data_IF_505465333704
#
_entry.id   IF_505465333704
#
_cell.length_a   1.000
_cell.length_b   1.000
_cell.length_c   1.000
_cell.angle_alpha   90.00
_cell.angle_beta   90.00
_cell.angle_gamma   90.00
#
_symmetry.space_group_name_H-M   'P 1'
#
loop_
_entity.id
_entity.type
_entity.pdbx_description
1 polymer ?
#
# COMPACT_ATOMS: atom_id res chain seq x y z
N UNK A 1 -2.57 18.08 19.33
CA UNK A 1 -3.49 17.87 19.40
C UNK A 1 -4.12 18.12 18.49
N UNK A 2 -4.04 17.53 16.93
CA UNK A 2 -5.22 17.62 15.64
C UNK A 2 -4.23 16.36 14.90
N UNK A 3 -5.80 15.77 14.10
CA UNK A 3 -4.84 15.09 13.09
C UNK A 3 -5.08 13.26 13.43
N UNK A 4 -6.07 13.33 14.72
CA UNK A 4 -6.32 11.76 13.94
C UNK A 4 -7.80 11.56 13.30
N UNK A 5 -7.70 12.17 11.97
CA UNK A 5 -8.49 11.67 11.38
C UNK A 5 -8.19 10.62 10.35
N UNK A 6 -6.78 10.42 9.72
CA UNK A 6 -6.69 9.55 8.74
C UNK A 6 -6.80 7.97 9.38
N UNK A 7 -6.98 7.61 10.49
CA UNK A 7 -6.87 6.21 11.37
C UNK A 7 -8.47 6.36 11.15
N UNK A 8 -9.09 7.12 11.50
CA UNK A 8 -10.39 7.22 11.76
C UNK A 8 -11.46 6.97 10.15
N UNK A 9 -10.60 7.60 8.93
CA UNK A 9 -11.22 7.05 7.50
C UNK A 9 -10.37 6.36 7.13
N UNK A 10 -9.70 5.48 7.99
CA UNK A 10 -9.00 4.56 7.59
C UNK A 10 -10.13 2.84 7.88
N UNK A 11 -11.37 3.22 8.13
CA UNK A 11 -12.09 2.28 8.65
C UNK A 11 -12.75 2.23 7.14
N UNK A 12 -12.77 1.82 6.27
CA UNK A 12 -13.02 1.07 5.00
C UNK A 12 -14.19 0.06 5.84
N UNK A 13 -15.34 0.15 5.32
CA UNK A 13 -16.32 -0.54 5.28
C UNK A 13 -15.82 -2.25 4.85
N UNK A 14 -16.46 -3.16 5.54
CA UNK A 14 -16.32 -4.35 5.34
C UNK A 14 -16.19 -5.80 4.33
N UNK A 15 -16.77 -4.38 2.91
CA UNK A 15 -16.70 -4.60 1.54
C UNK A 15 -16.09 -4.37 1.05
N UNK A 16 -15.05 -3.44 1.25
CA UNK A 16 -13.99 -2.95 1.18
C UNK A 16 -12.37 -3.89 0.84
N UNK A 17 -12.45 -4.65 1.79
CA UNK A 17 -11.48 -5.54 2.15
C UNK A 17 -11.82 -7.22 1.94
N UNK A 18 -11.36 -7.77 0.85
CA UNK A 18 -11.84 -8.95 0.26
C UNK A 18 -12.00 -9.71 1.33
N UNK A 19 -10.86 -10.03 2.18
CA UNK A 19 -10.75 -11.16 3.06
C UNK A 19 -11.69 -10.99 4.24
N UNK A 20 -12.20 -9.95 4.87
CA UNK A 20 -12.95 -9.09 5.52
C UNK A 20 -14.38 -9.49 5.13
N UNK A 21 -14.55 -9.39 4.11
CA UNK A 21 -16.30 -9.21 3.20
C UNK A 21 -16.44 -10.72 3.07
N UNK A 22 -15.68 -11.44 3.08
CA UNK A 22 -15.65 -13.26 2.40
C UNK A 22 -16.19 -13.66 4.12
N UNK A 23 -14.85 -13.24 5.07
CA UNK A 23 -14.83 -13.92 6.34
C UNK A 23 -16.15 -13.25 7.47
N UNK A 24 -16.62 -12.11 6.91
CA UNK A 24 -18.02 -11.89 8.17
C UNK A 24 -18.83 -11.40 7.48
N UNK A 25 -19.65 -11.76 5.97
CA UNK A 25 -19.98 -11.74 5.45
C UNK A 25 -22.06 -12.52 5.99
N UNK A 26 -21.58 -13.87 6.22
CA UNK A 26 -22.27 -14.32 7.18
C UNK A 26 -22.84 -13.54 8.55
N UNK A 27 -21.83 -13.70 8.88
CA UNK A 27 -22.31 -12.36 10.72
C UNK A 27 -22.74 -11.19 10.44
N UNK A 28 -22.45 -10.15 9.45
CA UNK A 28 -23.17 -9.48 8.79
C UNK A 28 -24.30 -9.55 8.83
N UNK A 29 -24.48 -10.31 7.90
CA UNK A 29 -26.32 -10.86 7.82
C UNK A 29 -27.07 -11.04 8.72
N UNK A 30 -26.65 -12.07 9.47
CA UNK A 30 -27.06 -12.47 10.62
C UNK A 30 -27.28 -11.34 12.12
N UNK A 31 -26.20 -10.12 12.20
CA UNK A 31 -26.63 -9.48 13.36
C UNK A 31 -26.19 -8.18 13.30
N UNK A 32 -25.63 -7.80 11.84
CA UNK A 32 -25.72 -6.19 11.27
C UNK A 32 -26.35 -5.70 10.36
N UNK A 33 -27.29 -6.54 9.75
CA UNK A 33 -28.25 -6.14 8.52
C UNK A 33 -28.85 -4.81 8.51
N UNK A 34 -29.18 -4.56 9.75
CA UNK A 34 -30.26 -3.28 9.46
C UNK A 34 -28.97 -2.01 9.35
N UNK A 35 -27.66 -2.08 9.26
CA UNK A 35 -26.71 -1.18 9.43
C UNK A 35 -26.42 -0.53 7.89
N UNK A 36 -26.63 0.59 7.33
CA UNK A 36 -26.46 0.82 6.20
C UNK A 36 -24.92 0.97 6.07
N UNK A 37 -24.28 0.30 4.79
CA UNK A 37 -22.52 0.00 4.32
C UNK A 37 -22.30 1.75 4.70
N UNK A 38 -21.39 1.96 5.02
CA UNK A 38 -20.52 3.34 5.17
C UNK A 38 -19.93 3.18 6.81
N UNK A 39 -18.54 4.18 6.36
CA UNK A 39 -18.14 4.61 7.62
C UNK A 39 -17.52 3.19 8.38
N UNK A 40 -17.90 2.79 8.46
CA UNK A 40 -17.46 1.30 8.97
C UNK A 40 -18.26 1.02 10.40
N UNK A 41 -19.35 1.10 10.18
CA UNK A 41 -20.67 1.07 10.85
C UNK A 41 -20.96 -0.62 11.25
N UNK A 42 -20.74 -1.39 9.87
CA UNK A 42 -20.51 -2.95 9.91
C UNK A 42 -20.12 -3.25 10.50
N UNK A 43 -18.59 -2.66 10.50
CA UNK A 43 -17.48 -3.07 11.58
C UNK A 43 -17.71 -2.71 13.42
N UNK A 44 -17.82 -1.79 13.86
CA UNK A 44 -18.14 -1.50 14.81
C UNK A 44 -19.36 -2.85 15.25
N UNK A 45 -20.24 -2.37 14.79
CA UNK A 45 -21.30 -3.82 15.25
C UNK A 45 -20.96 -4.97 15.71
N UNK A 46 -20.04 -5.36 14.24
CA UNK A 46 -18.95 -6.88 14.70
C UNK A 46 -18.67 -6.89 15.35
N UNK A 47 -17.64 -6.15 16.23
CA UNK A 47 -16.59 -5.41 17.16
C UNK A 47 -17.72 -5.55 18.77
N UNK A 48 -18.47 -5.09 18.49
CA UNK A 48 -19.95 -5.18 19.87
C UNK A 48 -20.46 -6.70 20.15
N UNK A 49 -20.51 -7.48 19.22
CA UNK A 49 -20.66 -9.28 19.19
C UNK A 49 -19.33 -9.32 19.69
N UNK A 50 -18.10 -8.88 19.65
CA UNK A 50 -17.13 -9.76 19.90
C UNK A 50 -16.84 -11.38 20.05
N UNK A 51 -17.30 -12.37 20.79
CA UNK A 51 -17.24 -13.70 20.66
C UNK A 51 -18.53 -14.43 20.07
N UNK A 52 -19.46 -13.35 19.62
CA UNK A 52 -20.96 -14.38 18.94
C UNK A 52 -20.57 -14.12 17.39
N UNK A 53 -19.85 -13.53 16.98
CA UNK A 53 -19.52 -13.84 15.46
C UNK A 53 -19.01 -15.09 15.34
N UNK A 54 -18.91 -15.99 13.91
CA UNK A 54 -18.10 -16.70 13.66
C UNK A 54 -16.81 -16.93 13.93
N UNK A 55 -16.19 -17.71 13.70
CA UNK A 55 -14.52 -17.90 14.43
C UNK A 55 -13.49 -16.97 13.54
N UNK A 56 -13.83 -17.78 12.41
CA UNK A 56 -13.27 -17.09 10.79
C UNK A 56 -13.42 -15.76 11.22
N UNK A 57 -14.41 -14.86 11.21
CA UNK A 57 -14.83 -13.38 11.46
C UNK A 57 -14.11 -12.69 12.66
N UNK A 58 -13.82 -13.71 13.52
CA UNK A 58 -13.00 -12.90 14.86
C UNK A 58 -11.64 -13.24 14.87
N UNK A 59 -10.95 -13.84 13.99
CA UNK A 59 -10.04 -13.87 14.08
C UNK A 59 -9.01 -13.25 13.16
N UNK A 60 -9.89 -12.41 12.26
CA UNK A 60 -9.11 -11.47 10.89
C UNK A 60 -9.89 -10.09 11.96
N UNK A 61 -10.84 -9.72 12.63
CA UNK A 61 -10.86 -8.74 13.74
C UNK A 61 -9.67 -8.52 14.43
N UNK A 62 -9.55 -9.48 14.99
CA UNK A 62 -8.30 -9.34 16.15
C UNK A 62 -7.23 -8.96 15.61
N UNK A 63 -6.56 -9.71 14.40
CA UNK A 63 -5.85 -9.44 13.14
C UNK A 63 -5.52 -7.98 13.38
N UNK A 64 -6.84 -7.31 12.41
CA UNK A 64 -6.87 -6.24 12.44
C UNK A 64 -6.77 -4.83 13.35
N UNK A 65 -6.89 -5.63 14.69
CA UNK A 65 -7.15 -4.90 15.93
C UNK A 65 -5.75 -4.69 16.45
N UNK A 66 -4.90 -5.24 16.33
CA UNK A 66 -3.40 -5.34 16.67
C UNK A 66 -3.06 -4.16 15.08
N UNK A 67 -3.06 -4.24 14.05
CA UNK A 67 -2.21 -3.38 13.07
C UNK A 67 -2.92 -2.05 13.53
N UNK A 68 -4.49 -1.54 13.91
CA UNK A 68 -4.57 -0.44 14.65
C UNK A 68 -4.45 0.11 15.68
N UNK A 69 -3.99 -0.60 16.71
CA UNK A 69 -3.60 -0.28 18.30
C UNK A 69 -1.94 -0.07 17.61
N UNK A 70 -0.85 -0.73 16.70
CA UNK A 70 -0.09 0.09 16.44
C UNK A 70 0.42 1.05 15.44
N UNK A 71 -1.08 2.05 15.03
CA UNK A 71 -1.02 2.87 14.13
C UNK A 71 -1.77 4.34 14.80
N UNK A 72 -2.02 3.25 16.38
CA UNK A 72 -3.10 5.07 16.82
C UNK A 72 -1.99 5.22 17.76
N UNK A 73 -1.00 5.07 17.98
CA UNK A 73 -0.07 5.28 18.67
C UNK A 73 1.21 6.62 18.15
N UNK A 74 1.31 6.68 16.59
CA UNK A 74 1.63 7.34 16.01
C UNK A 74 0.92 8.95 16.43
N UNK A 75 1.67 9.89 17.25
CA UNK A 75 1.78 10.69 17.67
C UNK A 75 2.32 11.86 16.49
N UNK A 76 3.07 11.50 15.47
CA UNK A 76 3.31 12.21 14.48
C UNK A 76 3.64 11.62 13.43
N UNK A 77 3.34 12.57 11.66
CA UNK A 77 4.01 11.78 10.52
C UNK A 77 5.60 11.51 10.70
N UNK A 78 5.99 12.44 11.57
CA UNK A 78 7.75 12.46 11.78
C UNK A 78 7.98 10.52 11.85
N UNK A 79 7.40 9.91 12.49
CA UNK A 79 8.09 8.89 13.20
C UNK A 79 7.81 7.95 11.92
N UNK A 80 6.86 8.10 10.95
CA UNK A 80 6.58 7.23 9.96
C UNK A 80 7.43 7.79 8.39
N UNK A 81 7.81 8.83 8.61
CA UNK A 81 9.18 9.18 8.11
C UNK A 81 10.03 8.67 7.95
N UNK A 82 10.64 8.05 9.13
CA UNK A 82 11.75 7.03 9.29
C UNK A 82 11.76 5.59 8.70
N UNK A 83 10.09 5.25 9.15
CA UNK A 83 9.96 4.00 8.73
C UNK A 83 10.05 3.56 6.94
N UNK A 84 9.03 4.66 6.67
CA UNK A 84 9.15 5.09 4.59
C UNK A 84 10.71 4.88 4.35
N UNK A 85 11.67 5.95 4.76
CA UNK A 85 12.86 5.90 4.95
C UNK A 85 13.88 5.07 4.85
N UNK A 86 13.01 3.62 5.88
CA UNK A 86 13.82 2.15 5.60
C UNK A 86 13.30 1.22 5.17
N UNK A 87 12.73 1.98 3.51
CA UNK A 87 11.95 0.87 2.61
C UNK A 87 13.00 1.27 2.00
N UNK A 88 13.74 -0.29 2.08
CA UNK A 88 15.12 -0.74 1.15
C UNK A 88 15.15 -0.70 -0.30
N UNK A 89 14.12 0.42 -1.11
CA UNK A 89 14.05 0.19 -2.57
C UNK A 89 14.39 1.93 -2.88
N UNK A 90 14.23 2.99 -2.04
CA UNK A 90 14.39 3.60 -2.66
C UNK A 90 15.95 4.19 -3.72
N UNK A 91 16.93 3.64 -3.27
CA UNK A 91 18.38 3.45 -4.40
C UNK A 91 17.81 2.59 -5.42
N UNK A 92 17.02 1.70 -5.75
CA UNK A 92 16.77 1.03 -7.09
C UNK A 92 16.19 2.10 -7.90
N UNK A 93 15.44 3.40 -7.69
CA UNK A 93 14.98 4.90 -8.80
C UNK A 93 16.06 5.05 -9.10
N UNK A 94 17.11 5.51 -7.92
CA UNK A 94 18.66 6.27 -8.44
C UNK A 94 19.44 5.04 -9.01
N UNK A 95 19.51 3.93 -8.68
CA UNK A 95 20.52 2.89 -10.17
C UNK A 95 20.03 2.40 -11.57
N UNK A 96 18.17 2.72 -11.52
CA UNK A 96 17.21 2.60 -12.39
C UNK A 96 18.26 4.09 -13.43
N UNK A 97 17.55 5.04 -12.57
CA UNK A 97 17.91 6.10 -13.75
C UNK A 97 19.97 6.36 -14.14
N UNK A 98 20.78 5.66 -13.62
CA UNK A 98 21.96 6.42 -13.62
C UNK A 98 22.58 5.31 -14.87
N UNK A 99 21.46 3.62 -14.55
CA UNK A 99 21.56 2.73 -15.94
C UNK A 99 20.98 3.11 -17.28
N UNK A 100 20.23 3.66 -17.12
CA UNK A 100 19.70 4.79 -18.57
C UNK A 100 20.20 5.47 -19.29
N UNK A 101 21.03 6.86 -18.23
CA UNK A 101 22.14 7.81 -18.45
C UNK A 101 22.87 7.24 -19.03
N UNK A 102 24.01 6.21 -19.05
CA UNK A 102 24.96 5.31 -19.29
C UNK A 102 24.57 4.59 -20.80
N UNK A 103 23.01 4.06 -20.84
CA UNK A 103 23.31 3.58 -22.05
C UNK A 103 23.17 4.36 -23.21
N UNK A 104 22.43 6.00 -22.78
CA UNK A 104 21.84 7.18 -23.97
C UNK A 104 23.72 7.27 -23.91
N UNK A 105 24.49 7.58 -23.12
CA UNK A 105 25.62 8.01 -23.13
C UNK A 105 26.57 6.41 -24.16
N UNK A 106 26.80 5.42 -23.74
CA UNK A 106 26.87 4.83 -24.59
C UNK A 106 26.49 4.55 -26.32
N UNK A 107 25.21 4.69 -26.60
CA UNK A 107 24.46 4.97 -27.75
C UNK A 107 25.24 6.05 -28.26
N UNK A 108 25.30 7.10 -27.75
CA UNK A 108 25.90 8.38 -28.53
C UNK A 108 27.00 7.97 -28.80
N UNK A 109 28.02 7.59 -27.85
CA UNK A 109 30.03 7.60 -28.06
C UNK A 109 29.92 5.83 -28.86
N UNK A 110 28.87 5.51 -29.40
CA UNK A 110 29.06 4.02 -30.38
C UNK A 110 28.47 4.98 -31.92
N UNK A 111 27.29 5.86 -31.90
CA UNK A 111 27.19 7.01 -32.86
C UNK A 111 28.55 6.95 -33.26
N UNK A 112 29.10 7.84 -33.01
CA UNK A 112 30.27 8.79 -33.03
C UNK A 112 31.23 8.04 -34.19
N UNK A 113 31.56 7.24 -33.64
CA UNK A 113 32.27 6.40 -34.78
C UNK A 113 32.09 5.83 -35.69
N UNK A 114 30.53 5.26 -35.53
CA UNK A 114 29.87 4.58 -36.46
C UNK A 114 30.08 6.19 -37.78
N UNK A 115 29.77 6.97 -37.87
CA UNK A 115 29.17 7.90 -38.77
C UNK A 115 30.97 8.66 -39.42
N UNK A 116 31.68 7.97 -38.32
CA UNK A 116 33.49 8.46 -38.36
C UNK A 116 33.61 6.68 -39.86
N UNK A 117 33.51 5.94 -39.56
CA UNK A 117 34.05 4.95 -40.63
C UNK A 117 33.20 4.78 -42.04
N UNK A 118 31.76 5.01 -41.53
CA UNK A 118 31.47 5.16 -43.03
C UNK A 118 31.81 5.94 -43.97
N UNK A 119 32.12 7.11 -43.78
CA UNK A 119 32.66 8.12 -44.07
C UNK A 119 33.90 7.87 -45.31
N UNK A 120 35.35 6.86 -44.25
CA UNK A 120 36.02 6.58 -44.91
C UNK A 120 36.16 5.66 -46.23
N UNK A 121 35.07 4.47 -45.63
CA UNK A 121 34.92 3.81 -46.81
C UNK A 121 34.28 4.25 -48.00
N UNK A 122 33.74 5.52 -48.13
CA UNK A 122 33.47 6.41 -49.45
C UNK A 122 34.35 7.09 -49.98
N UNK A 123 35.77 7.10 -49.73
CA UNK A 123 36.50 7.50 -50.35
C UNK A 123 37.78 6.70 -50.77
N UNK A 124 37.92 5.84 -50.62
CA UNK A 124 38.34 4.60 -51.33
C UNK A 124 37.43 3.89 -52.12
#
# INVERSE_FOLDING_TARGET
>A
KQNKRIVREGQADIHVDRALAFACQADVLKYCNDIPIGSGKQLKCLLSMGKSVTSQCQAILQKRQELWESVSNVQGVADLTEHIRKSNNSFYLFSVILLILCIMFMAGCICRPYVRYSRVRKYK
#
